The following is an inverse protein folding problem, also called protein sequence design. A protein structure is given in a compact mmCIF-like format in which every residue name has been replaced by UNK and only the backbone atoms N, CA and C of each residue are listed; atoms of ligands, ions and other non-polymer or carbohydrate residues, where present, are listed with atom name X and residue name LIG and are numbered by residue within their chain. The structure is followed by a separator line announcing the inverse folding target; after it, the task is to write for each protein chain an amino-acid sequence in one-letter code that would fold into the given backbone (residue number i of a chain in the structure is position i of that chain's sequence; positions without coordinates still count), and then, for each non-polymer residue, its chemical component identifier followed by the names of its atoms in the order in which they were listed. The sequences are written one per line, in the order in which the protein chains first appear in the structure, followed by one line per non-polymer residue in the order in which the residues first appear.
data_IF_169869701005
#
_entry.id   IF_169869701005
#
_cell.length_a   1.000
_cell.length_b   1.000
_cell.length_c   1.000
_cell.angle_alpha   90.00
_cell.angle_beta   90.00
_cell.angle_gamma   90.00
#
_symmetry.space_group_name_H-M   'P 1'
#
loop_
_entity.id
_entity.type
_entity.pdbx_description
1 polymer ?
#
# COMPACT_ATOMS: atom_id res chain seq x y z
N UNK A 1 0.85 -3.86 25.03
CA UNK A 1 0.65 -4.56 23.42
C UNK A 1 2.12 -4.68 23.48
N UNK A 2 2.07 -6.40 23.06
CA UNK A 2 3.87 -6.72 22.80
C UNK A 2 4.03 -6.45 21.44
N UNK A 3 4.14 -5.42 21.23
CA UNK A 3 4.93 -4.53 19.81
C UNK A 3 6.59 -5.09 19.94
N UNK A 4 7.41 -5.54 21.00
CA UNK A 4 8.49 -5.52 20.81
C UNK A 4 9.25 -6.76 20.51
N UNK A 5 8.01 -7.73 20.27
CA UNK A 5 9.04 -8.97 19.30
C UNK A 5 8.60 -8.91 18.03
N UNK A 6 7.38 -8.37 17.40
CA UNK A 6 7.92 -7.87 16.11
C UNK A 6 8.79 -6.75 15.84
N UNK A 7 9.32 -5.52 16.28
CA UNK A 7 9.81 -4.90 16.47
C UNK A 7 11.39 -5.66 16.28
N UNK A 8 11.43 -6.37 17.26
CA UNK A 8 12.81 -7.32 17.30
C UNK A 8 13.39 -8.03 15.81
N UNK A 9 12.46 -8.13 15.05
CA UNK A 9 12.51 -8.94 13.97
C UNK A 9 13.00 -7.97 12.72
N UNK A 10 12.01 -6.81 12.46
CA UNK A 10 12.48 -5.88 11.63
C UNK A 10 13.57 -4.71 11.82
N UNK A 11 13.80 -4.93 12.63
CA UNK A 11 14.84 -3.84 13.40
C UNK A 11 16.56 -4.22 13.82
N UNK A 12 17.49 -3.93 13.30
CA UNK A 12 18.76 -4.90 13.45
C UNK A 12 19.42 -4.79 15.04
N UNK A 13 18.96 -3.65 15.90
CA UNK A 13 19.39 -4.32 17.00
C UNK A 13 18.16 -4.49 18.47
N UNK A 14 18.40 -4.91 19.26
CA UNK A 14 17.12 -5.11 20.61
C UNK A 14 17.07 -3.73 21.07
N UNK A 15 17.72 -2.85 21.13
CA UNK A 15 17.75 -1.30 21.29
C UNK A 15 17.25 -0.87 20.30
N UNK A 16 17.22 -0.70 19.46
CA UNK A 16 16.42 0.19 18.26
C UNK A 16 15.09 -0.54 18.31
N UNK A 17 14.93 -1.71 18.34
CA UNK A 17 13.54 -2.63 18.67
C UNK A 17 12.83 -2.03 19.80
N UNK A 18 13.41 -2.08 20.71
CA UNK A 18 12.76 -1.67 22.19
C UNK A 18 12.14 0.05 21.87
N UNK A 19 13.02 0.71 21.43
CA UNK A 19 12.73 2.08 21.26
C UNK A 19 11.55 2.32 20.02
N UNK A 20 11.71 1.49 19.07
CA UNK A 20 10.46 1.21 17.56
C UNK A 20 9.41 0.91 18.83
N UNK A 21 9.39 -0.09 19.42
CA UNK A 21 8.17 -0.91 19.97
C UNK A 21 7.39 0.60 20.64
N UNK A 22 7.93 0.90 21.62
CA UNK A 22 7.72 2.04 22.57
C UNK A 22 7.09 3.44 21.69
N UNK A 23 7.45 3.33 20.25
CA UNK A 23 6.91 4.63 20.01
C UNK A 23 6.01 4.37 18.99
N UNK A 24 5.77 2.81 18.15
CA UNK A 24 4.76 2.35 17.80
C UNK A 24 3.47 2.29 18.80
N UNK A 25 3.70 1.80 19.78
CA UNK A 25 2.29 1.60 20.80
C UNK A 25 1.57 2.54 21.07
N UNK A 26 2.69 3.97 21.10
CA UNK A 26 2.33 5.52 21.53
C UNK A 26 1.48 5.94 20.57
N UNK A 27 2.31 5.05 18.87
CA UNK A 27 1.53 5.62 17.38
C UNK A 27 -0.01 5.41 17.58
N UNK A 28 0.18 4.43 18.01
CA UNK A 28 -1.55 3.46 18.55
C UNK A 28 -2.22 3.98 19.43
N UNK A 29 -2.01 4.48 20.22
CA UNK A 29 -3.01 5.02 21.35
C UNK A 29 -3.05 6.18 21.25
N UNK A 30 -2.18 7.23 20.43
CA UNK A 30 -2.67 8.45 19.77
C UNK A 30 -3.42 8.72 18.89
N UNK A 31 -3.24 7.63 17.84
CA UNK A 31 -3.98 7.52 16.46
C UNK A 31 -3.59 8.84 15.58
N UNK A 32 -2.27 9.39 15.89
CA UNK A 32 -1.98 10.32 15.34
C UNK A 32 -0.54 10.38 14.56
N UNK A 33 -0.05 11.17 13.57
CA UNK A 33 1.69 10.84 13.18
C UNK A 33 2.06 12.29 13.86
N UNK A 34 1.16 12.98 14.80
CA UNK A 34 2.08 14.03 15.27
C UNK A 34 2.97 13.56 16.51
N UNK A 35 4.07 14.02 16.51
CA UNK A 35 5.29 13.76 17.29
C UNK A 35 4.77 14.01 18.99
N UNK A 36 4.38 15.34 19.17
CA UNK A 36 3.89 15.88 20.50
C UNK A 36 2.64 15.23 20.60
N UNK A 37 1.87 14.12 20.16
CA UNK A 37 0.73 13.65 20.12
C UNK A 37 0.71 12.40 20.92
N UNK A 38 2.50 11.81 20.40
CA UNK A 38 2.83 10.30 20.40
C UNK A 38 3.61 10.58 21.65
N UNK A 39 4.54 11.40 21.91
CA UNK A 39 4.96 11.64 23.16
C UNK A 39 4.40 11.59 24.23
N UNK A 40 3.27 12.64 24.01
CA UNK A 40 2.27 12.69 25.30
C UNK A 40 1.30 11.36 25.45
N UNK A 41 1.33 10.30 24.58
CA UNK A 41 1.35 9.01 25.02
C UNK A 41 2.10 7.89 25.27
N UNK A 42 3.30 8.37 25.91
CA UNK A 42 4.56 7.53 26.28
C UNK A 42 4.47 7.44 27.87
N UNK A 43 5.23 6.90 28.48
CA UNK A 43 5.24 6.76 30.08
C UNK A 43 6.78 7.78 30.14
N UNK A 44 6.52 8.42 31.07
CA UNK A 44 7.90 9.36 31.86
C UNK A 44 7.29 10.61 31.40
N UNK A 45 8.58 11.92 31.09
CA UNK A 45 8.67 12.97 30.63
C UNK A 45 8.20 13.23 29.35
N UNK A 46 7.39 13.94 29.27
CA UNK A 46 6.89 14.43 27.53
C UNK A 46 8.30 15.05 26.80
N UNK A 47 8.74 16.05 27.09
CA UNK A 47 9.70 16.72 26.14
C UNK A 47 11.27 15.69 26.33
N UNK A 48 11.31 14.81 27.16
CA UNK A 48 12.67 13.81 27.15
C UNK A 48 11.67 12.80 25.71
N UNK A 49 10.42 12.42 25.81
CA UNK A 49 9.91 11.36 25.04
C UNK A 49 9.86 11.92 23.84
N UNK A 50 9.75 13.16 23.35
CA UNK A 50 9.55 14.21 21.97
C UNK A 50 11.15 14.20 21.37
N UNK A 51 12.01 14.43 22.06
CA UNK A 51 13.50 14.23 21.86
C UNK A 51 13.81 12.54 21.66
N UNK A 52 13.65 11.85 21.91
CA UNK A 52 13.65 10.84 22.20
C UNK A 52 13.00 9.76 20.76
N UNK A 53 12.24 10.47 20.53
CA UNK A 53 11.33 10.35 18.78
C UNK A 53 11.65 10.59 17.85
N UNK A 54 12.12 12.15 18.33
CA UNK A 54 12.89 12.91 17.12
C UNK A 54 14.37 12.44 16.89
N UNK A 55 14.98 11.93 18.27
CA UNK A 55 16.35 11.17 17.62
C UNK A 55 16.52 9.75 16.34
N UNK A 56 15.61 9.28 17.18
CA UNK A 56 15.35 7.67 16.77
C UNK A 56 14.31 7.86 15.18
N UNK A 57 13.95 8.72 14.60
CA UNK A 57 13.43 9.33 13.00
C UNK A 57 14.86 10.12 12.26
N UNK A 58 15.99 10.43 13.27
CA UNK A 58 16.84 10.98 12.74
C UNK A 58 18.19 9.50 12.23
N UNK A 59 17.94 8.97 12.74
CA UNK A 59 18.42 8.07 12.96
C UNK A 59 18.67 6.49 12.12
N UNK A 60 17.63 6.54 11.96
CA UNK A 60 16.96 5.09 11.11
C UNK A 60 16.46 4.91 10.27
N UNK A 61 16.65 4.39 9.52
CA UNK A 61 16.23 3.91 7.57
C UNK A 61 15.01 3.25 7.89
N UNK A 62 13.84 3.65 8.37
CA UNK A 62 12.62 3.50 8.17
C UNK A 62 12.03 2.68 7.01
N UNK A 63 12.78 3.31 5.44
CA UNK A 63 12.19 2.75 4.29
C UNK A 63 12.94 1.51 3.78
N UNK A 64 13.72 0.68 4.50
CA UNK A 64 14.52 0.11 4.33
C UNK A 64 13.77 -0.99 5.90
N UNK A 65 13.46 -0.46 6.76
CA UNK A 65 12.66 -1.00 7.67
C UNK A 65 11.39 -1.81 6.83
N UNK A 66 10.78 -0.71 6.57
CA UNK A 66 9.05 -0.66 5.78
C UNK A 66 9.18 -1.79 4.65
N UNK A 67 10.45 -2.16 3.49
CA UNK A 67 10.36 -3.09 2.72
C UNK A 67 10.27 -4.49 3.77
N UNK A 68 10.86 -4.68 4.69
CA UNK A 68 10.90 -5.90 5.44
C UNK A 68 9.76 -6.40 6.01
N UNK A 69 8.95 -5.71 5.56
CA UNK A 69 7.39 -6.29 5.88
C UNK A 69 7.11 -6.73 4.26
N UNK A 70 7.57 -6.65 3.01
CA UNK A 70 6.94 -7.31 1.66
C UNK A 70 6.89 -8.81 2.42
N UNK A 71 5.32 -9.17 1.59
CA UNK A 71 4.86 -10.19 1.34
C UNK A 71 5.45 -11.50 0.35
N UNK A 72 6.64 -12.23 1.14
CA UNK A 72 6.72 -13.36 0.10
C UNK A 72 6.08 -14.41 -0.26
N UNK A 73 5.08 -14.37 -0.01
CA UNK A 73 3.71 -15.53 -0.62
C UNK A 73 2.42 -14.51 -1.19
N UNK A 74 2.89 -13.41 -1.43
CA UNK A 74 2.33 -12.31 -2.89
C UNK A 74 2.61 -12.56 -3.75
N UNK A 75 1.34 -13.08 -4.25
CA UNK A 75 1.04 -12.93 -5.93
C UNK A 75 1.53 -12.08 -7.01
N UNK A 76 0.90 -10.84 -6.07
CA UNK A 76 0.99 -9.12 -7.08
C UNK A 76 1.65 -8.08 -6.07
N UNK A 77 1.70 -7.27 -6.57
CA UNK A 77 1.81 -6.23 -5.96
C UNK A 77 1.17 -4.82 -6.23
N UNK A 78 0.10 -4.21 -5.59
CA UNK A 78 -0.39 -2.91 -5.59
C UNK A 78 0.59 -1.61 -6.17
N UNK A 79 0.46 -0.47 -6.88
CA UNK A 79 0.78 0.51 -6.49
C UNK A 79 -0.49 1.85 -6.90
N UNK A 80 -0.47 2.58 -5.95
CA UNK A 80 -1.58 3.58 -5.85
C UNK A 80 -1.21 5.04 -5.26
N UNK A 81 -1.13 6.03 -5.88
CA UNK A 81 -1.20 7.09 -4.88
C UNK A 81 -1.94 7.84 -4.61
N UNK A 82 -1.59 8.33 -3.19
CA UNK A 82 -2.70 8.94 -1.91
C UNK A 82 -2.47 10.72 -2.21
N UNK A 83 -3.50 11.61 -1.92
CA UNK A 83 -3.56 12.98 -1.83
C UNK A 83 -3.01 12.94 -0.40
N UNK A 84 -1.89 13.55 0.04
CA UNK A 84 -2.11 14.36 1.58
C UNK A 84 -2.27 15.71 1.43
N UNK A 85 -3.36 16.17 1.81
CA UNK A 85 -3.74 17.54 1.88
C UNK A 85 -2.89 18.42 3.14
N UNK A 86 -2.28 19.26 3.15
CA UNK A 86 -1.69 19.99 3.27
C UNK A 86 -1.76 21.86 3.82
N UNK A 87 -3.11 22.36 3.96
CA UNK A 87 -4.12 23.40 3.79
C UNK A 87 -3.04 24.79 4.32
N UNK A 88 -2.43 24.47 5.63
CA UNK A 88 -1.80 25.15 6.60
C UNK A 88 -0.42 25.39 6.25
N UNK A 89 0.18 24.56 4.84
CA UNK A 89 1.97 24.51 4.89
C UNK A 89 1.74 25.74 3.94
N UNK A 90 2.01 27.17 4.66
CA UNK A 90 2.56 28.06 3.96
C UNK A 90 3.88 28.50 3.73
N UNK A 91 5.09 27.88 4.20
CA UNK A 91 6.26 27.58 4.22
C UNK A 91 6.69 26.50 4.51
N UNK A 92 6.75 25.88 3.72
CA UNK A 92 6.80 24.28 3.28
C UNK A 92 7.51 24.49 1.64
N UNK A 93 8.70 23.74 1.30
CA UNK A 93 9.01 24.14 0.16
C UNK A 93 8.47 22.84 -0.97
N UNK A 94 8.45 21.68 -0.36
CA UNK A 94 7.91 20.35 -0.92
C UNK A 94 6.48 20.24 -0.94
N UNK A 95 5.60 21.04 -0.18
CA UNK A 95 4.56 21.73 -0.40
C UNK A 95 4.01 21.98 -1.92
N UNK A 96 3.48 21.07 -2.91
CA UNK A 96 3.15 22.01 -4.05
C UNK A 96 1.24 21.97 -4.23
N UNK A 97 0.48 21.91 -5.36
CA UNK A 97 -1.06 21.95 -5.18
C UNK A 97 -1.62 20.45 -5.86
N UNK A 98 -2.42 20.58 -5.26
CA UNK A 98 -2.93 18.94 -5.77
C UNK A 98 -3.82 18.72 -6.77
N UNK A 99 -4.42 17.70 -7.27
CA UNK A 99 -5.06 17.41 -8.78
C UNK A 99 -6.15 18.39 -8.83
N UNK A 100 -6.79 19.07 -7.68
CA UNK A 100 -7.77 20.35 -8.06
C UNK A 100 -7.51 21.32 -8.22
N UNK A 101 -6.15 21.57 -8.14
CA UNK A 101 -5.31 23.29 -8.96
C UNK A 101 -5.14 24.02 -8.04
N UNK A 102 -5.67 24.14 -6.38
CA UNK A 102 -6.35 24.83 -5.30
C UNK A 102 -5.63 24.41 -4.17
N UNK A 103 -5.87 23.05 -3.63
CA UNK A 103 -5.85 22.45 -1.96
C UNK A 103 -4.07 22.57 -2.10
N UNK A 104 -3.42 22.51 -1.02
CA UNK A 104 -1.75 22.74 -1.26
C UNK A 104 -1.89 21.37 -0.44
N UNK A 105 -0.81 20.26 -1.01
CA UNK A 105 -0.41 19.06 -0.62
C UNK A 105 0.62 18.19 -1.00
N UNK A 106 0.71 17.35 -1.05
CA UNK A 106 1.86 16.44 -1.55
C UNK A 106 1.37 14.65 -2.02
N UNK A 107 1.40 14.00 -3.08
CA UNK A 107 1.20 12.48 -3.14
C UNK A 107 2.12 12.08 -2.53
N UNK A 108 1.49 10.83 -2.18
CA UNK A 108 2.21 9.27 -1.48
C UNK A 108 1.72 8.36 -2.56
N UNK A 109 2.90 7.76 -3.25
CA UNK A 109 2.62 6.53 -4.02
C UNK A 109 3.39 5.51 -3.07
N UNK A 110 2.16 4.47 -2.79
CA UNK A 110 2.57 3.59 -2.05
C UNK A 110 2.36 2.23 -2.64
N UNK A 111 3.88 1.60 -2.76
CA UNK A 111 3.21 0.64 -2.82
C UNK A 111 3.53 -1.19 -1.88
N UNK A 112 2.87 -1.90 -2.29
CA UNK A 112 2.03 -2.31 -0.92
C UNK A 112 1.32 -4.11 -1.30
N UNK A 113 1.74 -4.98 -0.63
CA UNK A 113 1.17 -6.61 -0.54
C UNK A 113 -0.05 -6.95 -0.80
N UNK A 114 -0.85 -7.38 -1.23
CA UNK A 114 -2.31 -7.95 -0.19
C UNK A 114 -2.15 -9.09 0.71
N UNK A 115 -3.13 -8.31 1.93
CA UNK A 115 -3.27 -9.55 2.89
C UNK A 115 -4.56 -9.68 3.13
N UNK A 116 -5.34 -10.77 2.67
CA UNK A 116 -6.85 -10.95 2.61
C UNK A 116 -7.65 -9.88 2.12
N UNK A 117 -8.31 -8.81 2.96
CA UNK A 117 -9.33 -7.63 2.01
C UNK A 117 -8.32 -6.73 2.36
N UNK A 118 -7.17 -6.39 2.41
CA UNK A 118 -6.20 -5.25 2.41
C UNK A 118 -5.23 -4.98 1.89
N UNK A 119 -3.90 -4.29 2.39
CA UNK A 119 -2.91 -4.17 1.77
C UNK A 119 -1.87 -4.06 3.01
N UNK A 120 -0.70 -4.32 2.45
CA UNK A 120 0.32 -4.31 3.70
C UNK A 120 1.48 -3.45 2.58
N UNK A 121 1.30 -1.90 3.29
CA UNK A 121 2.58 -1.17 2.89
C UNK A 121 4.16 -1.58 2.87
N UNK A 122 5.16 -1.89 1.48
CA UNK A 122 5.78 -2.44 1.67
C UNK A 122 7.04 -1.13 1.19
N UNK A 123 6.34 -0.33 0.76
CA UNK A 123 7.54 0.91 0.22
C UNK A 123 6.83 2.14 -0.16
N UNK A 124 7.47 3.24 -0.32
CA UNK A 124 6.86 4.68 -1.16
C UNK A 124 7.44 5.82 -1.41
N UNK A 125 6.80 6.65 -2.32
CA UNK A 125 7.86 8.03 -2.55
C UNK A 125 6.81 8.61 -2.65
N UNK A 126 7.55 10.23 -2.09
CA UNK A 126 6.54 11.23 -1.96
C UNK A 126 6.93 12.16 -2.64
N UNK A 127 5.89 12.77 -3.43
CA UNK A 127 6.40 14.24 -4.67
C UNK A 127 5.61 15.09 -4.65
N UNK A 128 5.17 16.57 -5.10
CA UNK A 128 4.35 17.24 -5.01
C UNK A 128 4.54 17.84 -6.89
N UNK A 129 3.68 19.21 -7.00
CA UNK A 129 4.66 20.24 -8.18
C UNK A 129 5.40 21.11 -7.72
N UNK A 130 5.58 21.44 -6.77
CA UNK A 130 7.35 21.96 -6.16
C UNK A 130 8.32 21.34 -6.54
N UNK A 131 8.17 19.92 -5.45
CA UNK A 131 9.12 19.15 -5.83
C UNK A 131 9.60 18.73 -7.39
N UNK A 132 8.65 18.49 -7.66
CA UNK A 132 8.56 18.19 -9.72
C UNK A 132 9.59 19.28 -10.33
N UNK A 133 8.76 20.48 -10.20
CA UNK A 133 9.49 21.96 -10.25
C UNK A 133 11.30 21.64 -9.76
N UNK A 134 11.18 21.56 -8.52
CA UNK A 134 12.50 22.12 -7.93
C UNK A 134 13.91 21.22 -8.30
N UNK A 135 13.09 19.76 -8.89
CA UNK A 135 14.40 18.42 -8.75
C UNK A 135 14.21 18.21 -10.80
N UNK A 136 14.06 19.30 -10.83
CA UNK A 136 13.70 19.12 -12.81
C UNK A 136 13.18 17.51 -13.09
N UNK A 137 12.57 17.14 -12.38
CA UNK A 137 11.44 15.80 -12.55
C UNK A 137 10.35 15.77 -13.10
N UNK A 138 9.69 14.73 -13.01
CA UNK A 138 8.31 14.76 -13.47
C UNK A 138 7.31 13.55 -12.43
N UNK A 139 6.00 13.69 -12.82
CA UNK A 139 5.34 12.62 -12.00
C UNK A 139 5.63 11.53 -12.77
N UNK A 140 5.51 11.16 -14.12
CA UNK A 140 6.13 9.75 -14.33
C UNK A 140 7.79 9.13 -13.90
N UNK A 141 8.69 10.18 -14.07
CA UNK A 141 9.81 9.85 -13.44
C UNK A 141 9.55 9.16 -12.03
N UNK A 142 8.87 9.91 -10.89
CA UNK A 142 8.56 9.62 -10.03
C UNK A 142 7.73 8.10 -9.30
N UNK A 143 7.03 7.92 -10.33
CA UNK A 143 6.34 6.65 -10.30
C UNK A 143 7.20 5.38 -10.97
N UNK A 144 8.57 5.56 -11.86
CA UNK A 144 9.18 4.55 -12.41
C UNK A 144 10.20 3.93 -11.34
N UNK A 145 10.64 5.85 -10.29
CA UNK A 145 11.49 5.35 -9.29
C UNK A 145 10.79 4.96 -7.90
N UNK A 146 9.70 5.00 -7.35
CA UNK A 146 9.31 3.93 -6.95
C UNK A 146 9.06 2.49 -6.95
N UNK A 147 9.00 1.97 -8.13
CA UNK A 147 9.35 0.64 -8.56
C UNK A 147 10.22 0.32 -8.92
N UNK A 148 11.17 0.94 -9.03
CA UNK A 148 12.68 1.01 -9.44
C UNK A 148 13.19 0.55 -7.28
N UNK A 149 12.61 1.11 -6.33
CA UNK A 149 13.37 0.98 -5.11
C UNK A 149 12.85 -0.20 -4.06
N UNK A 150 12.04 -0.94 -4.98
CA UNK A 150 11.84 -2.57 -4.87
C UNK A 150 11.67 -3.62 -5.66
N UNK A 151 12.66 -2.88 -6.45
CA UNK A 151 12.66 -3.88 -8.08
C UNK A 151 13.50 -5.26 -8.09
N UNK A 152 14.24 -5.83 -6.79
CA UNK A 152 14.95 -6.48 -6.10
C UNK A 152 13.48 -7.30 -5.59
N UNK A 153 12.87 -6.79 -4.69
CA UNK A 153 11.48 -7.85 -4.22
C UNK A 153 10.36 -8.21 -5.14
N UNK A 154 10.58 -7.58 -6.23
CA UNK A 154 9.01 -7.55 -6.70
C UNK A 154 9.05 -8.98 -7.66
N UNK A 155 10.97 -9.75 -7.61
CA UNK A 155 10.70 -11.10 -8.97
C UNK A 155 9.62 -10.96 -9.80
N UNK A 156 8.99 -12.37 -9.80
CA UNK A 156 8.65 -12.79 -10.76
C UNK A 156 7.02 -12.27 -10.47
N UNK A 157 6.74 -11.18 -9.61
CA UNK A 157 5.57 -11.07 -8.95
C UNK A 157 4.74 -9.55 -10.26
N UNK A 158 3.52 -9.71 -10.54
CA UNK A 158 2.57 -8.77 -11.19
C UNK A 158 2.49 -7.49 -10.23
N UNK A 159 3.69 -6.43 -10.94
CA UNK A 159 2.43 -5.15 -10.28
C UNK A 159 1.13 -4.51 -11.12
N UNK A 160 0.65 -3.87 -10.26
CA UNK A 160 -1.09 -3.81 -10.70
C UNK A 160 -0.97 -2.12 -10.34
N UNK A 161 -1.79 -1.63 -11.51
CA UNK A 161 -1.59 0.10 -10.69
C UNK A 161 -3.21 0.42 -11.74
N UNK A 162 -3.59 1.30 -11.35
CA UNK A 162 -4.70 2.38 -11.86
C UNK A 162 -4.22 2.89 -13.21
N UNK A 163 -5.19 3.95 -14.05
CA UNK A 163 -5.08 4.35 -15.23
C UNK A 163 -3.98 5.25 -15.14
N UNK A 164 -3.87 6.30 -14.49
CA UNK A 164 -2.66 7.38 -14.57
C UNK A 164 -1.35 6.78 -14.82
N UNK A 165 -1.27 5.24 -14.82
CA UNK A 165 0.22 4.68 -14.93
C UNK A 165 0.28 3.91 -16.32
N UNK A 166 -1.18 3.86 -17.53
CA UNK A 166 -1.10 3.54 -18.48
C UNK A 166 -0.31 4.48 -19.99
N UNK A 167 0.94 5.04 -19.26
CA UNK A 167 1.51 6.00 -20.39
C UNK A 167 2.74 4.85 -20.82
N UNK A 168 3.13 5.02 -22.10
CA UNK A 168 4.27 4.46 -22.94
C UNK A 168 5.29 4.21 -22.31
N UNK A 169 5.92 5.14 -22.03
CA UNK A 169 7.20 5.47 -20.80
C UNK A 169 7.46 4.20 -20.23
N UNK A 170 5.85 4.45 -19.24
CA UNK A 170 5.59 3.27 -18.05
C UNK A 170 5.95 1.78 -18.52
N UNK A 171 5.47 1.23 -19.26
CA UNK A 171 4.59 0.51 -19.52
C UNK A 171 5.99 -0.11 -20.78
N UNK A 172 6.88 0.30 -21.44
CA UNK A 172 8.37 0.49 -22.14
C UNK A 172 9.15 0.31 -21.23
N UNK A 173 9.07 1.01 -19.64
CA UNK A 173 9.89 0.56 -19.02
C UNK A 173 9.96 -0.64 -17.87
N UNK A 174 8.62 -0.82 -17.71
CA UNK A 174 8.33 -2.28 -17.47
C UNK A 174 8.77 -3.47 -18.27
N UNK A 175 8.34 -3.08 -19.72
CA UNK A 175 8.50 -4.37 -20.74
C UNK A 175 9.92 -4.79 -20.77
N UNK A 176 11.02 -3.59 -20.60
CA UNK A 176 12.07 -3.56 -20.80
C UNK A 176 13.00 -4.32 -19.41
N UNK A 177 12.53 -4.11 -18.77
CA UNK A 177 12.53 -4.71 -17.10
C UNK A 177 12.18 -6.08 -16.71
N UNK A 178 11.45 -6.39 -17.86
CA UNK A 178 10.79 -8.21 -17.63
C UNK A 178 10.08 -8.17 -16.37
N UNK A 179 9.37 -7.30 -15.98
CA UNK A 179 8.31 -6.80 -15.07
C UNK A 179 6.78 -7.11 -15.42
N UNK A 180 6.11 -8.55 -14.80
CA UNK A 180 4.56 -8.52 -15.43
C UNK A 180 3.71 -6.97 -14.93
N UNK A 181 2.60 -7.02 -15.45
CA UNK A 181 1.92 -5.69 -14.95
C UNK A 181 0.52 -6.19 -15.69
N UNK A 182 -0.32 -4.97 -14.92
CA UNK A 182 -1.77 -5.48 -15.19
C UNK A 182 -2.30 -3.92 -14.57
N UNK A 183 -2.88 -3.02 -15.54
CA UNK A 183 -2.99 -1.57 -15.77
C UNK A 183 -4.25 -1.41 -15.89
N UNK A 184 -5.19 -0.35 -15.68
CA UNK A 184 -5.97 0.09 -15.87
C UNK A 184 -5.68 1.03 -17.26
N UNK A 185 -6.23 0.70 -18.32
CA UNK A 185 -6.11 1.85 -19.64
C UNK A 185 -6.80 2.96 -19.03
N UNK A 186 -6.06 4.15 -19.61
CA UNK A 186 -6.48 5.65 -19.32
C UNK A 186 -7.43 5.79 -20.86
N UNK A 187 -8.31 6.11 -20.80
CA UNK A 187 -9.58 6.71 -21.82
C UNK A 187 -9.84 7.79 -22.06
N UNK A 188 -9.05 9.25 -21.38
CA UNK A 188 -9.35 10.44 -21.11
C UNK A 188 -9.71 11.05 -22.46
N UNK A 189 -9.49 12.23 -22.60
CA UNK A 189 -9.94 13.30 -24.32
C UNK A 189 -9.02 12.51 -25.38
N UNK A 190 -8.09 12.40 -25.11
CA UNK A 190 -6.93 11.35 -25.79
C UNK A 190 -6.39 9.97 -25.80
N UNK A 191 -7.73 9.16 -26.24
CA UNK A 191 -6.96 7.30 -25.67
C UNK A 191 -6.23 7.23 -26.26
N UNK A 192 -5.24 6.08 -25.80
CA UNK A 192 -4.14 5.59 -26.62
C UNK A 192 -4.36 4.64 -27.90
N UNK A 193 -3.87 4.61 -28.75
CA UNK A 193 -4.39 4.21 -30.05
C UNK A 193 -3.77 2.49 -30.08
N UNK A 194 -4.56 1.62 -30.84
CA UNK A 194 -3.66 0.69 -30.84
C UNK A 194 -3.93 0.26 -32.44
N UNK A 195 -3.38 -0.90 -32.88
CA UNK A 195 -2.67 -1.71 -33.66
C UNK A 195 -2.69 -3.07 -33.76
N UNK A 196 -2.88 -3.68 -34.97
CA UNK A 196 -2.53 -5.18 -35.10
C UNK A 196 -1.46 -5.40 -36.24
N UNK A 197 -0.85 -4.77 -36.61
CA UNK A 197 0.12 -4.51 -36.76
C UNK A 197 1.36 -3.09 -36.55
N UNK A 198 2.58 -3.34 -36.53
CA UNK A 198 3.09 -2.15 -36.17
C UNK A 198 3.44 -1.10 -37.52
N UNK A 199 3.73 -1.75 -38.70
CA UNK A 199 3.36 -1.28 -39.95
C UNK A 199 2.38 -0.90 -40.64
N UNK A 200 1.22 -1.53 -40.01
CA UNK A 200 -0.34 -1.26 -40.50
C UNK A 200 -0.73 0.55 -40.03
N UNK A 201 -1.03 1.48 -40.99
CA UNK A 201 -1.96 2.63 -40.26
C UNK A 201 -3.21 2.46 -39.76
N UNK A 202 -3.53 1.57 -39.91
CA UNK A 202 -5.14 0.92 -39.46
C UNK A 202 -5.30 0.96 -38.21
N UNK A 203 -6.15 1.96 -37.57
CA UNK A 203 -6.68 1.90 -35.97
C UNK A 203 -7.08 1.20 -35.48
N UNK A 204 -6.93 0.46 -34.49
CA UNK A 204 -7.88 -0.78 -33.60
C UNK A 204 -8.55 0.11 -32.53
N UNK A 205 -9.82 -0.02 -33.00
CA UNK A 205 -11.05 0.58 -32.11
C UNK A 205 -11.33 -0.75 -30.97
N UNK A 206 -10.87 -0.20 -29.78
CA UNK A 206 -11.83 -1.28 -28.51
C UNK A 206 -12.65 -0.80 -28.77
N UNK A 207 -13.72 -2.03 -28.37
CA UNK A 207 -15.26 -1.48 -28.40
C UNK A 207 -15.54 -3.15 -27.62
N UNK A 208 -16.94 -2.46 -26.33
CA UNK A 208 -17.45 -3.76 -26.15
C UNK A 208 -19.14 -3.43 -25.35
N UNK A 209 -20.10 -3.83 -25.56
CA UNK A 209 -21.19 -3.54 -25.29
C UNK A 209 -21.17 -3.96 -23.95
N UNK A 210 -22.86 -3.13 -23.21
CA UNK A 210 -22.90 -3.51 -21.42
C UNK A 210 -23.21 -4.81 -21.39
N UNK A 211 -22.92 -5.45 -21.10
CA UNK A 211 -23.44 -6.76 -19.97
C UNK A 211 -22.73 -7.66 -21.43
N UNK A 212 -22.06 -7.12 -21.97
CA UNK A 212 -21.08 -8.08 -23.12
C UNK A 212 -20.21 -8.64 -22.08
N UNK A 213 -19.78 -10.20 -22.64
CA UNK A 213 -18.52 -11.13 -21.79
C UNK A 213 -17.70 -10.02 -22.48
N UNK A 214 -16.03 -10.35 -21.43
CA UNK A 214 -15.28 -10.24 -21.40
C UNK A 214 -14.84 -9.68 -23.02
N UNK A 215 -14.35 -8.40 -23.67
CA UNK A 215 -13.76 -8.73 -24.88
C UNK A 215 -12.40 -8.71 -24.91
N UNK A 216 -11.54 -9.32 -25.51
CA UNK A 216 -10.02 -9.57 -25.36
C UNK A 216 -9.63 -8.98 -26.69
N UNK A 217 -8.37 -8.78 -26.50
CA UNK A 217 -7.32 -8.30 -28.03
C UNK A 217 -6.22 -8.79 -27.37
N UNK A 218 -5.04 -9.75 -28.30
CA UNK A 218 -3.99 -10.38 -27.82
C UNK A 218 -3.03 -10.01 -28.52
N UNK A 219 -1.87 -9.81 -28.27
CA UNK A 219 -1.27 -9.74 -28.75
C UNK A 219 -1.07 -8.24 -30.41
N UNK A 220 -1.48 -7.22 -29.70
CA UNK A 220 -1.97 -6.05 -30.04
C UNK A 220 -1.22 -4.68 -29.76
N UNK A 221 -0.22 -3.75 -30.81
CA UNK A 221 0.64 -2.86 -30.41
C UNK A 221 -0.30 -1.75 -29.84
N UNK A 222 0.42 -1.45 -28.71
CA UNK A 222 0.27 -0.35 -27.99
C UNK A 222 0.76 0.94 -28.65
N UNK A 223 -0.30 2.13 -29.27
CA UNK A 223 0.78 3.25 -29.81
C UNK A 223 1.84 3.26 -30.82
N UNK A 224 1.34 1.53 -31.28
CA UNK A 224 2.66 0.92 -32.70
C UNK A 224 3.90 0.91 -32.22
N UNK A 225 4.23 0.63 -30.47
CA UNK A 225 5.62 0.17 -30.21
C UNK A 225 5.16 -0.64 -29.98
N UNK A 226 4.71 -1.07 -28.93
CA UNK A 226 4.63 -2.22 -27.32
C UNK A 226 3.59 -2.81 -27.50
N UNK A 227 3.90 -4.02 -27.42
CA UNK A 227 3.50 -5.23 -28.07
C UNK A 227 2.46 -5.59 -26.58
N UNK A 228 1.46 -5.98 -26.06
CA UNK A 228 0.61 -6.10 -25.00
C UNK A 228 -0.59 -6.97 -25.59
N UNK A 229 -1.44 -7.23 -24.42
CA UNK A 229 -2.70 -7.50 -24.51
C UNK A 229 -4.10 -6.54 -23.83
N UNK A 230 -4.84 -6.60 -23.95
CA UNK A 230 -5.95 -5.65 -23.36
C UNK A 230 -7.03 -6.41 -23.23
N UNK A 231 -8.00 -6.36 -22.19
CA UNK A 231 -8.93 -7.08 -21.92
C UNK A 231 -10.23 -6.03 -21.37
N UNK A 232 -11.17 -5.79 -21.97
CA UNK A 232 -12.59 -4.87 -21.43
C UNK A 232 -13.86 -5.73 -20.81
N UNK A 233 -14.35 -5.13 -19.79
CA UNK A 233 -15.56 -5.50 -19.42
C UNK A 233 -16.34 -4.48 -19.02
N UNK A 234 -17.99 -4.53 -19.61
CA UNK A 234 -18.79 -3.78 -18.89
C UNK A 234 -19.97 -4.26 -18.45
N UNK A 235 -20.06 -3.76 -17.33
CA UNK A 235 -20.53 -4.60 -16.08
C UNK A 235 -22.37 -3.66 -15.80
N UNK A 236 -23.30 -3.70 -15.50
CA UNK A 236 -24.38 -2.78 -15.08
C UNK A 236 -24.08 -2.38 -13.79
N UNK A 237 -24.33 -0.85 -13.95
CA UNK A 237 -23.45 -0.11 -12.90
C UNK A 237 -22.44 0.72 -13.18
N UNK A 238 -21.93 0.23 -14.01
CA UNK A 238 -20.77 0.85 -14.70
C UNK A 238 -21.06 1.99 -15.47
N UNK A 239 -20.25 3.46 -15.36
CA UNK A 239 -20.27 4.68 -16.58
C UNK A 239 -19.74 4.53 -17.76
N UNK A 240 -18.97 3.47 -17.53
CA UNK A 240 -18.09 3.31 -18.97
C UNK A 240 -17.21 1.80 -18.44
N UNK A 241 -16.91 1.39 -19.92
CA UNK A 241 -16.08 -0.15 -19.82
C UNK A 241 -14.68 0.29 -19.15
N UNK A 242 -14.63 -1.34 -18.35
CA UNK A 242 -13.21 -1.29 -18.08
C UNK A 242 -12.17 -1.93 -18.70
N UNK A 243 -11.09 -1.46 -19.05
CA UNK A 243 -10.30 -1.85 -19.59
C UNK A 243 -8.88 -1.77 -19.31
N UNK A 244 -8.05 -2.96 -19.53
CA UNK A 244 -6.93 -2.92 -18.68
C UNK A 244 -6.26 -4.02 -19.95
N UNK A 245 -4.56 -3.32 -19.50
CA UNK A 245 -3.71 -3.30 -20.42
C UNK A 245 -2.62 -4.32 -19.63
N UNK A 246 -2.21 -5.34 -20.05
CA UNK A 246 -1.67 -6.16 -19.47
C UNK A 246 -0.22 -7.09 -20.67
N UNK A 247 0.55 -7.64 -20.20
CA UNK A 247 2.00 -8.87 -20.38
C UNK A 247 1.34 -9.80 -20.43
N UNK A 248 0.55 -10.20 -19.63
CA UNK A 248 -0.35 -11.13 -19.06
C UNK A 248 -1.16 -11.83 -19.86
N UNK A 249 -1.32 -13.36 -19.62
CA UNK A 249 -3.06 -13.83 -20.62
C UNK A 249 -3.58 -12.96 -19.61
N UNK A 250 -4.75 -12.04 -20.97
CA UNK A 250 -6.19 -11.41 -20.37
C UNK A 250 -6.86 -11.39 -18.90
N UNK A 251 -7.08 -13.12 -19.12
CA UNK A 251 -8.07 -13.33 -18.57
C UNK A 251 -7.25 -13.13 -16.52
N UNK A 252 -5.83 -13.69 -16.75
CA UNK A 252 -5.43 -13.63 -15.37
C UNK A 252 -5.16 -12.52 -15.26
N UNK A 253 -5.13 -11.09 -16.46
CA UNK A 253 -4.84 -9.83 -16.07
C UNK A 253 -6.24 -9.56 -15.38
N UNK A 254 -7.20 -9.78 -15.51
CA UNK A 254 -8.74 -9.04 -14.68
C UNK A 254 -8.55 -10.15 -13.89
N UNK A 255 -8.44 -10.78 -13.74
CA UNK A 255 -8.73 -11.88 -12.02
C UNK A 255 -8.05 -11.24 -11.13
N UNK A 256 -6.93 -10.67 -11.35
CA UNK A 256 -5.57 -9.82 -10.89
C UNK A 256 -6.00 -8.21 -10.48
N UNK A 257 -6.38 -7.86 -11.34
CA UNK A 257 -6.88 -6.65 -11.52
C UNK A 257 -7.84 -6.15 -10.04
N UNK A 258 -9.13 -7.08 -10.42
CA UNK A 258 -9.94 -7.00 -9.48
C UNK A 258 -10.18 -6.91 -8.43
N UNK A 259 -8.72 -7.77 -7.81
CA UNK A 259 -7.97 -7.43 -6.23
C UNK A 259 -7.52 -5.95 -6.11
N UNK A 260 -7.08 -5.19 -6.89
CA UNK A 260 -6.37 -4.06 -6.58
C UNK A 260 -7.18 -2.55 -5.32
N UNK A 261 -8.47 -2.42 -5.43
CA UNK A 261 -9.20 -1.91 -4.38
C UNK A 261 -8.64 -2.30 -3.11
N UNK A 262 -7.64 -3.36 -2.44
CA UNK A 262 -7.12 -3.45 -1.48
C UNK A 262 -6.29 -2.90 -1.66
N UNK A 263 -5.79 -1.66 -1.78
CA UNK A 263 -4.76 -0.58 -1.32
C UNK A 263 -5.73 0.78 -1.12
N UNK A 264 -7.10 0.92 -1.59
CA UNK A 264 -7.73 1.83 -1.02
C UNK A 264 -8.79 1.47 0.10
N UNK A 265 -8.49 0.46 0.53
CA UNK A 265 -8.86 0.28 2.00
C UNK A 265 -7.43 0.13 2.74
N UNK A 266 -6.27 0.03 2.29
CA UNK A 266 -5.81 0.39 3.18
C UNK A 266 -5.12 2.17 3.38
N UNK A 267 -5.81 2.98 2.56
CA UNK A 267 -5.60 4.33 2.84
C UNK A 267 -6.48 4.48 3.53
N UNK A 268 -7.55 4.08 3.49
CA UNK A 268 -9.08 4.42 4.25
C UNK A 268 -8.93 4.43 5.25
N UNK A 269 -7.83 3.04 6.21
CA UNK A 269 -7.91 2.75 7.59
C UNK A 269 -6.51 3.57 8.23
N UNK A 270 -5.33 4.01 7.07
CA UNK A 270 -4.42 4.73 7.46
C UNK A 270 -4.72 6.62 7.97
N UNK A 271 -5.58 7.27 6.49
CA UNK A 271 -6.47 8.04 7.14
C UNK A 271 -7.28 8.29 8.43
N UNK A 272 -8.39 7.67 8.14
CA UNK A 272 -9.72 7.38 8.99
C UNK A 272 -9.35 6.52 10.37
N UNK A 273 -8.22 6.34 10.42
CA UNK A 273 -7.69 5.00 12.08
C UNK A 273 -6.81 5.68 12.97
N UNK A 274 -5.61 6.18 11.40
CA UNK A 274 -4.38 6.46 12.35
C UNK A 274 -3.85 7.64 11.84
N UNK A 275 -4.80 8.58 10.90
CA UNK A 275 -5.02 9.91 10.91
C UNK A 275 -3.70 10.72 10.29
N UNK A 276 -3.16 9.62 9.16
CA UNK A 276 -2.36 10.06 8.55
C UNK A 276 -2.34 10.90 7.71
N UNK A 277 -3.00 11.61 7.17
CA UNK A 277 -3.60 13.15 6.17
C UNK A 277 -2.76 14.32 7.52
N UNK A 278 -2.96 14.45 8.93
CA UNK A 278 -2.40 14.97 9.43
C UNK A 278 -1.18 15.33 10.12
N UNK A 279 -0.17 14.15 8.92
CA UNK A 279 1.14 14.62 9.45
C UNK A 279 1.71 15.95 9.28
N UNK A 280 2.99 16.37 9.79
CA UNK A 280 3.19 17.52 9.43
C UNK A 280 4.88 17.46 9.93
N UNK A 281 5.22 18.11 8.97
CA UNK A 281 7.02 18.60 9.20
C UNK A 281 7.60 19.84 8.14
N UNK A 282 8.22 20.49 8.37
CA UNK A 282 9.01 21.24 7.43
C UNK A 282 9.72 20.75 6.64
N UNK A 283 10.85 19.95 7.15
CA UNK A 283 11.74 18.91 5.79
C UNK A 283 10.88 17.98 5.13
N UNK A 284 10.90 17.15 4.30
CA UNK A 284 10.53 16.05 3.40
C UNK A 284 11.24 15.05 4.18
N UNK A 285 12.35 14.79 3.92
CA UNK A 285 13.01 13.77 4.40
C UNK A 285 12.52 13.21 5.56
N UNK A 286 12.17 14.39 6.86
CA UNK A 286 12.06 13.97 8.07
C UNK A 286 10.31 13.43 8.19
N UNK A 287 9.19 14.25 7.27
CA UNK A 287 8.15 13.88 7.28
C UNK A 287 8.22 12.34 6.53
N UNK A 288 8.92 12.04 5.32
CA UNK A 288 8.98 10.67 4.91
C UNK A 288 9.05 9.88 5.77
N UNK A 289 10.17 9.89 7.07
CA UNK A 289 10.42 8.99 8.43
C UNK A 289 9.15 8.68 9.12
N UNK A 290 8.70 9.88 9.37
CA UNK A 290 7.40 9.39 10.10
C UNK A 290 5.79 8.74 9.51
N UNK A 291 6.05 9.18 7.99
CA UNK A 291 5.11 8.08 7.05
C UNK A 291 5.37 6.89 7.43
N UNK A 292 7.14 6.35 7.18
CA UNK A 292 7.40 5.36 6.96
C UNK A 292 7.40 4.88 8.49
N UNK A 293 7.38 5.30 9.75
CA UNK A 293 7.13 5.00 10.82
C UNK A 293 5.29 4.73 11.04
N UNK A 294 4.54 5.54 10.73
CA UNK A 294 3.16 5.40 10.65
C UNK A 294 2.74 3.68 9.73
N UNK A 295 3.10 3.89 8.77
CA UNK A 295 3.15 2.29 7.60
C UNK A 295 3.48 1.28 8.28
N UNK A 296 4.62 1.12 8.50
CA UNK A 296 5.04 -0.06 9.39
C UNK A 296 4.37 -0.12 10.69
N UNK A 297 3.90 0.98 11.97
CA UNK A 297 3.04 0.90 12.69
C UNK A 297 1.37 0.05 12.20
N UNK A 298 0.93 0.64 10.98
CA UNK A 298 -0.11 0.04 10.39
C UNK A 298 -0.13 -1.31 9.65
N UNK A 299 1.00 -1.78 9.40
CA UNK A 299 1.07 -3.39 9.18
C UNK A 299 1.30 -4.31 10.37
N UNK A 300 1.98 -3.76 11.54
CA UNK A 300 1.82 -4.91 12.44
C UNK A 300 0.21 -4.81 13.20
N UNK A 301 -0.32 -3.82 13.18
CA UNK A 301 -1.06 -3.45 13.60
C UNK A 301 -2.67 -4.13 12.93
N UNK A 302 -2.45 -4.29 11.76
CA UNK A 302 -3.40 -4.94 10.54
C UNK A 302 -3.28 -6.54 10.93
N UNK A 303 -2.15 -6.81 10.59
CA UNK A 303 -1.88 -8.57 10.97
C UNK A 303 -2.08 -9.09 12.29
N UNK A 304 -2.22 -8.31 13.76
CA UNK A 304 -2.88 -8.84 14.96
C UNK A 304 -4.72 -8.34 15.08
N UNK A 305 -4.50 -7.11 14.19
CA UNK A 305 -6.43 -7.13 14.05
C UNK A 305 -6.90 -7.76 13.45
N UNK A 306 -6.11 -8.47 12.29
CA UNK A 306 -6.60 -9.68 11.39
C UNK A 306 -6.57 -11.07 12.40
N UNK A 307 -5.78 -11.66 13.25
CA UNK A 307 -6.04 -12.51 14.38
C UNK A 307 -7.02 -12.23 14.98
N UNK A 308 -7.20 -10.91 15.75
CA UNK A 308 -7.91 -10.58 16.92
C UNK A 308 -9.31 -10.81 16.03
N UNK A 309 -9.51 -10.79 14.79
CA UNK A 309 -10.74 -10.83 13.95
C UNK A 309 -11.51 -12.09 14.17
N UNK A 310 -10.28 -13.24 13.56
CA UNK A 310 -10.24 -14.57 13.56
C UNK A 310 -10.91 -15.42 14.98
N UNK A 311 -10.05 -14.45 16.16
CA UNK A 311 -10.23 -15.34 17.27
C UNK A 311 -11.84 -14.76 17.79
N UNK A 312 -12.20 -13.60 17.32
CA UNK A 312 -13.85 -13.02 18.22
C UNK A 312 -15.00 -13.04 17.64
N UNK A 313 -14.69 -13.25 16.16
CA UNK A 313 -15.96 -13.51 15.21
C UNK A 313 -16.06 -14.40 14.81
N UNK A 314 -15.01 -14.82 14.28
CA UNK A 314 -15.05 -16.45 13.51
C UNK A 314 -14.80 -17.85 14.64
N UNK A 315 -14.33 -17.59 15.87
CA UNK A 315 -14.25 -18.20 16.77
C UNK A 315 -12.82 -19.73 16.62
N UNK A 316 -12.09 -19.15 16.09
CA UNK A 316 -10.53 -19.36 15.52
C UNK A 316 -9.89 -19.60 16.97
N UNK A 317 -9.58 -20.97 17.64
CA UNK A 317 -8.92 -20.75 19.13
C UNK A 317 -7.57 -19.76 18.34
N UNK A 318 -6.62 -19.03 19.41
CA UNK A 318 -5.63 -18.12 18.92
C UNK A 318 -4.40 -18.71 18.72
N UNK A 319 -4.31 -19.98 19.07
CA UNK A 319 -2.76 -20.92 18.26
C UNK A 319 -2.77 -21.93 16.86
N UNK A 320 -4.50 -21.43 15.81
CA UNK A 320 -4.59 -21.83 15.29
C UNK A 320 -5.29 -20.85 13.85
N UNK A 321 -5.01 -19.39 14.13
CA UNK A 321 -4.67 -18.21 13.72
C UNK A 321 -4.04 -18.56 12.33
N UNK A 322 -4.14 -18.33 11.00
CA UNK A 322 -3.82 -18.15 9.69
C UNK A 322 -3.86 -17.34 8.90
N UNK A 323 -3.19 -16.45 8.97
CA UNK A 323 -3.43 -15.16 8.44
C UNK A 323 -3.58 -15.23 6.32
N UNK A 324 -2.91 -16.24 6.17
CA UNK A 324 -2.94 -16.67 4.61
C UNK A 324 -4.08 -17.43 3.75
N UNK A 325 -4.62 -18.39 4.71
CA UNK A 325 -6.11 -18.90 4.63
C UNK A 325 -6.65 -18.50 5.81
N UNK A 326 -7.86 -17.47 5.35
CA UNK A 326 -8.79 -17.31 6.28
C UNK A 326 -9.68 -18.30 6.36
N UNK A 327 -10.10 -17.84 7.83
CA UNK A 327 -11.13 -18.55 8.03
C UNK A 327 -12.37 -18.59 7.35
N UNK A 328 -13.08 -20.10 6.72
CA UNK A 328 -13.89 -20.13 6.08
C UNK A 328 -15.47 -19.87 7.21
N UNK A 329 -15.69 -18.99 7.07
CA UNK A 329 -17.50 -18.28 7.78
C UNK A 329 -18.64 -18.33 6.91
N UNK A 330 -19.33 -18.19 7.25
CA UNK A 330 -20.69 -18.46 7.25
C UNK A 330 -20.96 -16.58 6.33
N UNK A 331 -21.66 -16.41 5.66
CA UNK A 331 -22.05 -15.17 4.74
C UNK A 331 -22.44 -14.05 5.43
N UNK A 332 -23.34 -14.84 7.12
CA UNK A 332 -24.23 -13.76 7.51
C UNK A 332 -23.15 -13.58 9.00
N UNK A 333 -21.88 -13.61 9.10
CA UNK A 333 -21.14 -13.86 10.05
C UNK A 333 -20.46 -12.15 10.14
N UNK A 334 -20.78 -11.97 11.73
CA UNK A 334 -19.96 -10.54 11.91
C UNK A 334 -18.92 -10.46 11.17
N UNK A 335 -18.12 -11.47 11.11
CA UNK A 335 -16.54 -11.70 10.42
C UNK A 335 -16.52 -10.44 9.65
N UNK A 336 -17.59 -10.85 8.49
CA UNK A 336 -17.12 -9.93 7.31
C UNK A 336 -17.39 -8.18 7.55
N UNK A 337 -18.78 -7.81 8.28
CA UNK A 337 -18.89 -6.75 9.10
C UNK A 337 -17.59 -5.48 9.42
N UNK A 338 -16.39 -6.65 10.33
CA UNK A 338 -15.63 -5.36 11.23
C UNK A 338 -14.09 -5.77 10.31
N UNK A 339 -13.56 -4.69 9.98
CA UNK A 339 -12.13 -4.75 10.21
C UNK A 339 -11.31 -5.12 11.20
N UNK A 340 -10.37 -6.00 11.24
CA UNK A 340 -9.00 -6.13 12.13
C UNK A 340 -8.74 -5.12 12.76
N UNK A 341 -7.94 -4.40 12.23
CA UNK A 341 -7.53 -3.19 12.94
C UNK A 341 -8.78 -2.45 13.87
N UNK A 342 -10.04 -2.01 13.05
CA UNK A 342 -10.69 -1.70 13.80
C UNK A 342 -11.47 -2.44 14.99
N UNK A 343 -11.00 -3.71 15.41
CA UNK A 343 -11.57 -4.18 16.68
C UNK A 343 -10.19 -4.10 17.77
N UNK A 344 -8.97 -3.90 16.79
CA UNK A 344 -7.87 -3.77 17.94
C UNK A 344 -7.77 -2.11 18.14
N UNK A 345 -8.31 -1.31 17.89
CA UNK A 345 -7.96 0.29 17.88
C UNK A 345 -9.24 0.64 18.52
N UNK A 346 -10.54 0.35 18.44
CA UNK A 346 -11.79 0.80 19.06
C UNK A 346 -12.53 -0.54 19.85
N UNK A 347 -12.34 -1.43 19.92
CA UNK A 347 -13.18 -2.84 20.77
C UNK A 347 -11.90 -3.77 21.78
N UNK A 348 -10.65 -3.64 21.43
CA UNK A 348 -9.61 -4.26 22.28
C UNK A 348 -10.29 -4.69 23.82
N UNK A 349 -11.34 -3.80 24.49
CA UNK A 349 -11.42 -3.90 25.88
C UNK A 349 -11.52 -5.49 26.35
N UNK A 350 -12.24 -5.87 25.18
CA UNK A 350 -13.27 -7.38 25.28
C UNK A 350 -12.63 -8.83 25.42
N UNK A 351 -11.46 -8.64 24.94
CA UNK A 351 -9.71 -9.72 25.19
C UNK A 351 -9.11 -9.82 26.39
N UNK A 352 -8.87 -10.72 27.22
CA UNK A 352 -8.25 -10.94 28.40
C UNK A 352 -6.81 -10.86 27.96
N UNK A 353 -6.24 -10.51 28.76
CA UNK A 353 -4.63 -10.47 28.62
C UNK A 353 -3.95 -12.01 28.25
N UNK A 354 -4.35 -12.74 28.47
CA UNK A 354 -3.65 -14.34 28.16
C UNK A 354 -4.20 -14.52 26.76
N UNK A 355 -5.30 -14.56 26.12
CA UNK A 355 -6.11 -14.65 24.98
C UNK A 355 -5.23 -13.74 23.88
N UNK A 356 -5.34 -12.06 24.36
CA UNK A 356 -4.24 -11.11 23.75
C UNK A 356 -2.85 -11.71 23.34
N UNK A 357 -2.02 -11.92 24.27
CA UNK A 357 -0.90 -12.77 24.65
C UNK A 357 -0.65 -13.89 23.37
N UNK A 358 -1.83 -14.89 23.56
CA UNK A 358 -1.64 -15.88 22.45
C UNK A 358 -1.70 -15.96 20.93
N UNK A 359 -3.20 -14.85 20.96
CA UNK A 359 -3.03 -13.98 19.45
C UNK A 359 -1.46 -13.33 18.70
N UNK A 360 -0.69 -12.94 19.86
CA UNK A 360 0.58 -11.75 19.39
C UNK A 360 1.39 -13.00 18.79
N UNK A 361 1.06 -14.08 19.83
CA UNK A 361 2.49 -14.88 19.44
C UNK A 361 1.83 -15.74 18.42
N UNK A 362 1.20 -16.68 18.31
CA UNK A 362 0.44 -17.02 16.52
C UNK A 362 0.82 -15.98 15.47
N UNK A 363 0.39 -14.90 15.66
CA UNK A 363 0.51 -13.50 14.55
C UNK A 363 2.03 -13.84 14.44
N UNK A 364 3.33 -13.55 15.88
CA UNK A 364 4.17 -13.25 15.66
C UNK A 364 5.03 -14.72 14.57
N UNK A 365 4.55 -15.79 14.80
CA UNK A 365 5.41 -17.20 13.82
C UNK A 365 4.97 -16.62 12.73
N UNK A 366 3.97 -16.44 12.28
CA UNK A 366 3.32 -16.27 10.93
C UNK A 366 4.09 -15.23 10.07
N UNK A 367 4.24 -13.84 11.55
CA UNK A 367 4.87 -12.47 10.64
C UNK A 367 6.46 -13.34 10.75
N UNK A 368 7.29 -13.94 11.18
CA UNK A 368 8.82 -14.64 11.04
C UNK A 368 8.63 -15.03 9.85
N UNK A 369 7.55 -15.93 9.81
CA UNK A 369 7.53 -16.38 7.71
C UNK A 369 7.24 -15.88 7.21
N UNK A 370 6.41 -14.76 6.82
CA UNK A 370 6.85 -13.39 6.06
C UNK A 370 7.46 -12.97 5.40
N UNK A 371 8.22 -12.92 6.57
CA UNK A 371 9.19 -11.92 6.92
C UNK A 371 11.05 -12.81 6.28
N UNK A 372 10.76 -13.63 6.60
CA UNK A 372 12.41 -14.78 6.40
C UNK A 372 12.02 -15.68 5.97
N UNK A 373 10.92 -16.24 5.47
CA UNK A 373 10.78 -17.10 4.60
C UNK A 373 11.69 -18.40 3.64
N UNK A 374 11.37 -19.09 4.49
CA UNK A 374 11.95 -20.28 4.28
C UNK A 374 13.81 -20.48 4.60
N UNK A 375 14.25 -20.28 5.59
CA UNK A 375 15.83 -19.98 6.29
C UNK A 375 15.55 -20.96 7.70
N UNK A 376 14.73 -21.73 7.38
CA UNK A 376 15.02 -23.21 8.56
C UNK A 376 14.56 -24.64 8.20
#
# INVERSE_FOLDING_TARGET
MQIEKFAKVIFDTDRTAKKASKIMEAVLKAKSPRISDVADQMAGNEAANYKMVQRFLKQEDLQEVLQRLFNEEAEFVIGDPTEIERPGAKKTGYVGTLSDGQTKGFWMLTLATPLRGRALPCHFVTYSSATINDEATSRNLEHQRAVQGIKALIGERTMVFDREFSYLGFLLKLDVEQIKYVIRLNQGSKPPKFYYDARQKRELKLKIALGEGPKIYRQIYYQGVLLVNVVGVWEEGFKSPLWIITNLEPEEGLRIYKLRSKIEVCFRDLKGLLHMDKVMNKSRTYLEKILALILITYAIALLVGEAIRDVRLARVEPNKVDLHNPPVTEKSSKWHSFSGLFLLLKRRRRLDARTLWQIIHAVFSIFFNLVFGKYV
#
